data_IF_651951356855
#
_entry.id   IF_651951356855
#
_cell.length_a   1.000
_cell.length_b   1.000
_cell.length_c   1.000
_cell.angle_alpha   90.00
_cell.angle_beta   90.00
_cell.angle_gamma   90.00
#
_symmetry.space_group_name_H-M   'P 1'
#
loop_
_entity.id
_entity.type
_entity.pdbx_description
1 polymer ?
#
# COMPACT_ATOMS: atom_id res chain seq x y z
N UNK A 1 102.96 -29.08 12.41
CA UNK A 1 103.26 -29.46 13.27
C UNK A 1 103.42 -28.45 14.59
N UNK A 2 102.63 -28.71 15.53
CA UNK A 2 102.69 -27.78 16.61
C UNK A 2 103.66 -27.76 17.55
N UNK A 3 104.08 -27.03 17.98
CA UNK A 3 105.61 -26.65 18.56
C UNK A 3 105.00 -25.89 20.48
N UNK A 4 105.67 -26.90 21.08
CA UNK A 4 105.47 -25.79 22.78
C UNK A 4 107.03 -25.98 22.75
N UNK A 5 107.24 -24.68 23.71
CA UNK A 5 108.32 -24.54 24.05
C UNK A 5 108.31 -24.20 25.98
N UNK A 6 108.72 -24.48 26.76
CA UNK A 6 109.07 -24.19 28.22
C UNK A 6 110.16 -23.33 27.95
N UNK A 7 109.62 -21.75 28.78
CA UNK A 7 110.06 -20.66 28.72
C UNK A 7 110.53 -21.01 30.17
N UNK A 8 112.38 -19.90 30.10
CA UNK A 8 112.47 -20.11 31.09
C UNK A 8 112.44 -19.57 32.72
N UNK A 9 110.81 -19.24 33.11
CA UNK A 9 110.36 -18.40 33.93
C UNK A 9 109.27 -20.14 34.78
N UNK A 10 109.27 -20.88 33.42
CA UNK A 10 108.50 -21.89 34.05
C UNK A 10 106.88 -22.04 33.22
N UNK A 11 106.28 -20.80 32.31
CA UNK A 11 105.36 -20.85 31.29
C UNK A 11 105.27 -21.61 30.18
N UNK A 12 104.76 -21.74 29.88
CA UNK A 12 104.75 -22.69 28.37
C UNK A 12 103.91 -21.85 26.85
N UNK A 13 105.12 -21.79 26.24
CA UNK A 13 103.98 -21.00 24.78
C UNK A 13 104.20 -22.25 23.78
N UNK A 14 102.88 -22.33 23.64
CA UNK A 14 102.10 -23.31 22.22
C UNK A 14 102.02 -22.37 21.25
N UNK A 15 102.42 -23.16 20.23
CA UNK A 15 102.21 -22.48 18.58
C UNK A 15 101.65 -23.49 17.64
N UNK A 16 100.17 -23.29 17.29
CA UNK A 16 99.67 -24.28 16.73
C UNK A 16 98.18 -24.21 15.98
N UNK A 17 97.66 -24.76 15.09
CA UNK A 17 96.22 -24.56 15.02
C UNK A 17 95.38 -25.62 15.71
N UNK A 18 94.60 -24.75 16.22
CA UNK A 18 93.10 -25.66 16.86
C UNK A 18 92.04 -25.32 15.53
N UNK A 19 91.50 -26.10 15.20
CA UNK A 19 90.19 -26.84 13.83
C UNK A 19 88.76 -26.81 14.27
N UNK A 20 88.04 -26.24 14.81
CA UNK A 20 86.47 -26.70 15.24
C UNK A 20 86.04 -26.54 13.91
N UNK A 21 85.19 -28.21 13.94
CA UNK A 21 84.96 -28.82 12.95
C UNK A 21 83.22 -28.70 13.09
N UNK A 22 82.23 -28.15 12.15
CA UNK A 22 80.79 -28.29 12.53
C UNK A 22 80.69 -26.53 12.95
N UNK A 23 81.37 -25.30 12.93
CA UNK A 23 81.07 -24.12 13.48
C UNK A 23 80.30 -23.29 12.48
N UNK A 24 79.16 -23.17 12.43
CA UNK A 24 78.41 -21.83 11.11
C UNK A 24 79.04 -20.95 12.52
N UNK A 25 79.73 -20.04 11.41
CA UNK A 25 79.82 -18.27 12.53
C UNK A 25 80.54 -18.40 13.33
N UNK A 26 81.49 -18.43 13.94
CA UNK A 26 82.52 -17.88 15.52
C UNK A 26 82.93 -16.70 15.15
N UNK A 27 82.69 -15.57 14.40
CA UNK A 27 83.06 -14.83 14.28
C UNK A 27 82.02 -13.36 14.89
N UNK A 28 80.96 -13.83 14.88
CA UNK A 28 80.04 -12.71 15.18
C UNK A 28 80.11 -12.81 17.18
N UNK A 29 80.15 -13.72 17.78
CA UNK A 29 80.13 -13.39 19.25
C UNK A 29 81.20 -13.38 19.84
N UNK A 30 82.09 -12.73 20.15
CA UNK A 30 82.74 -12.32 20.20
C UNK A 30 84.40 -12.86 21.09
N UNK A 31 83.85 -14.25 22.05
CA UNK A 31 84.74 -14.59 23.00
C UNK A 31 84.32 -16.43 23.14
N UNK A 32 85.39 -17.13 23.00
CA UNK A 32 85.49 -18.95 22.76
C UNK A 32 86.53 -18.73 24.10
N UNK A 33 86.19 -19.64 24.85
CA UNK A 33 87.07 -20.25 26.01
C UNK A 33 87.48 -21.65 26.25
N UNK A 34 88.72 -22.07 25.83
CA UNK A 34 89.81 -23.13 25.71
C UNK A 34 90.45 -23.72 26.98
N UNK A 35 89.86 -24.29 27.67
CA UNK A 35 90.88 -25.07 29.10
C UNK A 35 91.82 -25.91 28.11
N UNK A 36 93.02 -26.20 28.22
CA UNK A 36 94.18 -27.19 27.99
C UNK A 36 94.99 -27.93 29.09
N UNK A 37 94.47 -28.61 29.53
CA UNK A 37 95.26 -29.49 30.59
C UNK A 37 96.24 -30.71 29.82
N UNK A 38 97.43 -31.32 30.84
CA UNK A 38 97.94 -32.26 30.08
C UNK A 38 97.90 -33.72 29.58
N UNK A 39 96.29 -33.59 30.38
CA UNK A 39 95.63 -35.32 29.82
C UNK A 39 94.42 -35.02 29.15
N UNK A 40 94.67 -33.91 28.25
CA UNK A 40 93.71 -33.61 27.10
C UNK A 40 92.64 -32.14 27.15
N UNK A 41 92.20 -31.48 26.43
CA UNK A 41 91.21 -30.21 26.23
C UNK A 41 89.61 -30.74 26.46
N UNK A 42 89.21 -30.04 27.07
CA UNK A 42 87.39 -30.14 26.88
C UNK A 42 87.27 -28.52 26.80
N UNK A 43 86.32 -28.83 25.67
CA UNK A 43 85.28 -27.52 25.26
C UNK A 43 84.45 -27.45 25.52
N UNK A 44 83.44 -26.62 25.75
CA UNK A 44 81.92 -26.31 26.59
C UNK A 44 81.75 -25.36 25.23
N UNK A 45 80.54 -25.63 24.64
CA UNK A 45 79.97 -24.33 23.42
C UNK A 45 78.44 -24.37 24.23
N UNK A 46 78.07 -23.03 24.88
CA UNK A 46 76.99 -23.13 25.46
C UNK A 46 75.74 -22.59 24.37
N UNK A 47 76.37 -22.46 23.56
CA UNK A 47 75.20 -21.99 21.99
C UNK A 47 74.30 -22.58 21.66
N UNK A 48 74.69 -24.14 21.75
CA UNK A 48 73.55 -24.99 20.85
C UNK A 48 72.38 -25.43 21.83
N UNK A 49 71.96 -24.58 22.85
CA UNK A 49 70.58 -24.69 23.56
C UNK A 49 69.22 -24.16 22.76
N UNK A 50 68.86 -25.28 21.80
CA UNK A 50 67.50 -24.93 21.24
C UNK A 50 66.81 -23.77 22.38
N UNK A 51 66.32 -22.77 21.60
CA UNK A 51 65.37 -21.56 22.46
C UNK A 51 64.46 -22.20 23.18
N UNK A 52 63.79 -22.15 24.50
CA UNK A 52 62.61 -22.84 25.06
C UNK A 52 61.31 -22.24 24.59
N UNK A 53 60.94 -23.48 24.16
CA UNK A 53 59.32 -23.50 22.93
C UNK A 53 58.35 -22.16 23.61
N UNK A 54 57.67 -21.72 22.89
CA UNK A 54 57.13 -20.40 23.34
C UNK A 54 56.09 -20.87 24.05
N UNK A 55 55.31 -20.38 24.75
CA UNK A 55 54.13 -20.56 25.40
C UNK A 55 52.94 -20.93 25.20
N UNK A 56 52.09 -21.96 25.18
CA UNK A 56 50.44 -22.23 24.42
C UNK A 56 49.88 -20.77 23.91
N UNK A 57 49.46 -21.23 22.74
CA UNK A 57 48.96 -20.10 22.00
C UNK A 57 47.51 -19.36 22.21
N UNK A 58 47.61 -18.28 22.56
CA UNK A 58 46.12 -17.43 22.61
C UNK A 58 45.51 -17.17 21.60
N UNK A 59 43.61 -17.76 21.78
CA UNK A 59 43.00 -16.89 20.65
C UNK A 59 41.80 -16.61 21.17
N UNK A 60 41.35 -14.97 20.53
CA UNK A 60 40.54 -14.59 20.61
C UNK A 60 39.11 -14.39 19.54
N UNK A 61 38.27 -14.74 20.04
CA UNK A 61 37.40 -15.10 19.22
C UNK A 61 36.19 -13.55 19.11
N UNK A 62 35.78 -13.12 17.89
CA UNK A 62 35.30 -12.11 17.10
C UNK A 62 33.94 -12.60 16.51
N UNK A 63 32.69 -12.35 16.59
CA UNK A 63 31.35 -13.18 16.00
C UNK A 63 30.99 -11.72 14.82
N UNK A 64 31.31 -11.85 14.41
CA UNK A 64 29.90 -10.68 13.25
C UNK A 64 28.73 -11.43 12.79
N UNK A 65 27.47 -10.81 12.93
CA UNK A 65 26.26 -11.00 12.14
C UNK A 65 26.09 -10.83 10.99
N UNK A 66 26.37 -11.76 9.52
CA UNK A 66 26.03 -11.35 8.59
C UNK A 66 24.23 -11.23 8.14
N UNK A 67 24.05 -10.48 6.74
CA UNK A 67 22.86 -10.36 6.23
C UNK A 67 22.78 -11.83 5.91
N UNK A 68 20.70 -12.16 6.00
CA UNK A 68 20.18 -13.37 5.51
C UNK A 68 20.70 -14.04 4.26
N UNK A 69 20.83 -14.75 4.11
CA UNK A 69 21.43 -16.00 2.99
C UNK A 69 22.55 -15.32 2.78
N UNK A 70 23.61 -14.63 3.35
CA UNK A 70 24.92 -14.89 3.45
C UNK A 70 25.58 -16.24 3.80
N UNK A 71 26.87 -16.48 3.11
CA UNK A 71 27.75 -17.88 3.38
C UNK A 71 28.48 -17.46 4.90
N UNK A 72 28.07 -18.51 5.39
CA UNK A 72 28.86 -18.48 6.90
C UNK A 72 30.54 -18.07 6.78
N UNK A 73 31.21 -17.35 7.23
CA UNK A 73 32.47 -17.47 7.41
C UNK A 73 33.53 -17.81 8.46
N UNK A 74 34.72 -17.92 7.93
CA UNK A 74 35.82 -18.03 8.95
C UNK A 74 37.18 -17.68 8.72
N UNK A 75 37.85 -16.52 9.43
CA UNK A 75 38.82 -15.67 8.78
C UNK A 75 39.84 -15.91 10.30
N UNK A 76 41.16 -15.98 10.50
CA UNK A 76 41.97 -16.31 11.28
C UNK A 76 43.09 -14.86 10.80
N UNK A 77 43.63 -14.61 11.86
CA UNK A 77 44.45 -13.40 11.37
C UNK A 77 45.27 -13.73 12.93
N UNK A 78 46.74 -13.92 12.68
CA UNK A 78 47.73 -13.64 13.43
C UNK A 78 48.44 -12.13 13.77
N UNK A 79 48.33 -12.19 15.35
CA UNK A 79 48.00 -11.06 15.67
C UNK A 79 49.30 -11.02 16.81
N UNK A 80 50.03 -11.84 16.87
CA UNK A 80 51.24 -12.06 17.54
C UNK A 80 52.10 -13.11 17.28
N UNK A 81 53.64 -13.23 16.51
CA UNK A 81 54.07 -14.38 15.83
C UNK A 81 54.37 -15.30 17.49
N UNK A 82 54.78 -14.47 18.21
CA UNK A 82 55.41 -14.96 19.74
C UNK A 82 56.76 -15.03 19.68
N UNK A 83 57.14 -15.49 20.39
CA UNK A 83 58.82 -16.03 20.64
C UNK A 83 59.09 -16.68 21.90
N UNK A 84 60.26 -17.11 22.53
CA UNK A 84 60.65 -17.96 23.42
C UNK A 84 60.39 -17.21 24.93
N UNK A 85 59.49 -18.12 25.61
CA UNK A 85 58.65 -17.55 26.60
C UNK A 85 57.29 -16.69 26.76
N UNK A 86 56.82 -16.18 25.44
CA UNK A 86 56.35 -15.50 24.99
C UNK A 86 54.88 -16.59 24.17
N UNK A 87 53.54 -16.41 24.15
CA UNK A 87 52.37 -16.97 23.60
C UNK A 87 52.27 -16.46 22.26
N UNK A 88 52.08 -16.95 21.41
CA UNK A 88 51.72 -16.65 19.38
C UNK A 88 50.24 -16.59 20.13
N UNK A 89 49.75 -15.39 19.10
CA UNK A 89 48.56 -14.77 19.47
C UNK A 89 47.35 -14.70 18.28
N UNK A 90 46.19 -15.34 17.87
CA UNK A 90 45.35 -15.20 17.24
C UNK A 90 43.84 -14.80 17.28
N UNK A 91 43.30 -13.85 16.25
CA UNK A 91 41.76 -13.70 16.37
C UNK A 91 41.34 -14.82 15.29
N UNK A 92 39.96 -15.10 15.80
CA UNK A 92 39.32 -15.94 15.13
C UNK A 92 37.87 -15.27 14.54
N UNK A 93 38.06 -14.64 13.50
CA UNK A 93 36.72 -13.77 13.32
C UNK A 93 35.68 -15.02 12.74
N UNK A 94 34.53 -15.27 13.29
CA UNK A 94 33.21 -16.08 12.80
C UNK A 94 32.20 -15.33 12.09
N UNK A 95 31.88 -14.94 10.67
CA UNK A 95 30.93 -14.66 9.53
C UNK A 95 29.21 -15.10 10.00
N UNK A 96 28.30 -15.06 11.22
CA UNK A 96 27.44 -16.18 11.48
C UNK A 96 25.65 -15.53 10.49
N UNK A 97 25.13 -15.91 9.55
CA UNK A 97 24.58 -15.41 8.41
C UNK A 97 23.27 -15.15 9.56
N UNK A 98 22.32 -14.47 9.70
CA UNK A 98 20.92 -13.96 10.36
C UNK A 98 20.21 -15.24 9.57
N UNK A 99 19.36 -15.26 10.73
CA UNK A 99 17.79 -16.31 10.10
C UNK A 99 17.28 -15.98 9.09
N UNK A 100 16.58 -16.56 8.29
CA UNK A 100 15.82 -16.60 7.24
C UNK A 100 14.46 -15.57 7.15
N UNK A 101 13.84 -14.71 6.49
CA UNK A 101 13.03 -13.82 7.35
C UNK A 101 11.59 -14.25 7.53
N UNK A 102 11.26 -14.63 8.55
CA UNK A 102 10.12 -15.06 8.59
C UNK A 102 8.97 -14.95 7.59
N UNK A 103 7.71 -15.59 7.59
CA UNK A 103 6.34 -15.81 6.39
C UNK A 103 5.84 -13.89 6.57
N UNK A 104 5.58 -13.67 5.61
CA UNK A 104 4.22 -12.81 5.78
C UNK A 104 3.10 -12.57 6.42
N UNK A 105 2.75 -12.23 7.43
CA UNK A 105 1.62 -12.11 8.26
C UNK A 105 0.37 -12.87 7.24
N UNK A 106 -0.85 -12.98 7.31
CA UNK A 106 -2.08 -13.76 6.38
C UNK A 106 -2.79 -12.30 5.85
N UNK A 107 -2.26 -11.08 7.26
CA UNK A 107 -2.95 -9.73 7.00
C UNK A 107 -1.92 -8.80 6.10
N UNK A 108 -1.20 -9.22 5.35
CA UNK A 108 -0.29 -8.39 4.42
C UNK A 108 -0.77 -7.76 3.28
N UNK A 109 -1.80 -8.01 3.05
CA UNK A 109 -2.59 -7.52 1.90
C UNK A 109 -4.16 -7.25 2.71
N UNK A 110 -4.69 -5.99 1.33
CA UNK A 110 -6.25 -5.74 1.80
C UNK A 110 -7.09 -6.98 1.66
N UNK A 111 -6.93 -7.90 0.42
CA UNK A 111 -7.48 -9.24 0.18
C UNK A 111 -7.09 -10.00 0.93
N UNK A 112 -5.94 -10.15 2.02
CA UNK A 112 -6.18 -10.95 3.18
C UNK A 112 -6.36 -10.55 4.37
N UNK A 113 -7.00 -9.17 4.50
CA UNK A 113 -7.64 -8.66 5.75
C UNK A 113 -8.47 -9.31 6.51
N UNK A 114 -8.20 -9.36 7.70
CA UNK A 114 -9.02 -10.48 8.55
C UNK A 114 -10.16 -9.78 8.95
N UNK A 115 -10.88 -8.27 8.52
CA UNK A 115 -11.40 -7.30 8.56
C UNK A 115 -12.44 -7.02 7.32
N UNK A 116 -11.91 -7.73 6.17
CA UNK A 116 -12.49 -7.37 4.52
C UNK A 116 -13.50 -8.66 4.62
N UNK A 117 -14.70 -7.35 4.15
CA UNK A 117 -16.14 -8.50 4.22
C UNK A 117 -16.43 -8.57 2.83
N UNK A 118 -16.38 -9.91 1.49
CA UNK A 118 -16.93 -9.73 0.46
C UNK A 118 -18.40 -10.22 0.40
N UNK A 119 -19.31 -9.11 -0.63
CA UNK A 119 -20.67 -9.65 -0.62
C UNK A 119 -20.30 -11.07 -0.79
N UNK A 120 -21.50 -11.81 -1.00
CA UNK A 120 -21.74 -13.17 -1.67
C UNK A 120 -21.61 -12.99 -3.36
N UNK A 121 -21.01 -13.81 -3.93
CA UNK A 121 -20.66 -14.26 -5.44
C UNK A 121 -19.91 -12.72 -5.57
N UNK A 122 -18.87 -12.10 -5.07
CA UNK A 122 -17.97 -10.90 -4.93
C UNK A 122 -16.48 -11.52 -4.97
N UNK A 123 -15.74 -11.60 -5.67
CA UNK A 123 -14.41 -11.89 -5.53
C UNK A 123 -13.32 -10.77 -6.10
N UNK A 124 -12.14 -10.27 -5.05
CA UNK A 124 -11.19 -9.68 -5.54
C UNK A 124 -10.67 -9.83 -6.73
N UNK A 125 -10.69 -8.47 -7.52
CA UNK A 125 -9.95 -8.95 -9.09
C UNK A 125 -10.19 -8.07 -10.01
N UNK A 126 -10.17 -8.49 -11.30
CA UNK A 126 -10.27 -7.18 -12.87
C UNK A 126 -12.11 -7.11 -12.58
N UNK A 127 -12.64 -7.82 -11.97
CA UNK A 127 -14.45 -7.81 -11.90
C UNK A 127 -14.69 -6.88 -10.93
N UNK A 128 -13.97 -6.50 -9.86
CA UNK A 128 -14.17 -5.60 -8.59
C UNK A 128 -12.80 -4.75 -9.20
N UNK A 129 -11.91 -4.00 -9.91
CA UNK A 129 -11.21 -2.93 -10.07
C UNK A 129 -12.62 -1.78 -10.34
N UNK A 130 -11.88 -0.55 -9.33
CA UNK A 130 -12.62 0.25 -9.10
C UNK A 130 -13.79 0.45 -8.00
N UNK A 131 -13.79 -0.78 -7.64
CA UNK A 131 -14.35 -0.82 -6.66
C UNK A 131 -14.16 0.02 -5.24
N UNK A 132 -14.63 0.41 -4.07
CA UNK A 132 -14.40 0.97 -3.12
C UNK A 132 -14.51 0.41 -1.94
N UNK A 133 -14.24 0.78 -1.07
CA UNK A 133 -13.80 0.24 0.69
C UNK A 133 -15.01 0.89 1.64
N UNK A 134 -16.10 0.15 2.30
CA UNK A 134 -17.00 0.87 3.08
C UNK A 134 -16.81 0.50 4.71
N UNK A 135 -16.78 1.32 5.20
CA UNK A 135 -16.76 0.48 6.35
C UNK A 135 -18.25 0.47 7.36
N UNK A 136 -18.77 -0.95 7.59
CA UNK A 136 -19.77 -1.18 8.65
C UNK A 136 -19.82 -1.43 9.33
N UNK A 137 -20.13 -0.19 10.22
CA UNK A 137 -19.81 -0.22 11.60
C UNK A 137 -20.89 -1.17 12.48
N UNK A 138 -21.85 -1.86 12.19
CA UNK A 138 -22.37 -2.90 12.69
C UNK A 138 -21.69 -4.07 12.26
N UNK A 139 -21.23 -4.65 11.74
CA UNK A 139 -20.39 -5.80 11.98
C UNK A 139 -19.15 -5.65 12.16
N UNK A 140 -18.56 -4.39 12.39
CA UNK A 140 -17.15 -4.20 11.93
C UNK A 140 -16.20 -4.61 11.08
N UNK A 141 -16.66 -4.16 10.16
CA UNK A 141 -15.66 -4.99 8.84
C UNK A 141 -15.95 -3.47 7.31
N UNK A 142 -15.01 -3.74 6.99
CA UNK A 142 -14.75 -3.36 5.57
C UNK A 142 -15.71 -4.14 4.65
N UNK A 143 -16.38 -3.05 3.88
CA UNK A 143 -17.12 -3.98 2.69
C UNK A 143 -16.47 -3.48 1.22
N UNK A 144 -16.18 -4.50 0.70
CA UNK A 144 -16.09 -4.03 -0.69
C UNK A 144 -17.32 -3.82 -2.01
N UNK A 145 -17.86 -2.58 -2.67
CA UNK A 145 -18.69 -2.79 -2.98
C UNK A 145 -18.05 -1.55 -4.52
N UNK A 146 -19.48 -1.33 -5.26
CA UNK A 146 -19.50 -0.57 -6.58
C UNK A 146 -19.24 1.22 -5.56
N UNK A 147 -18.70 2.15 -6.30
CA UNK A 147 -18.81 3.19 -5.72
C UNK A 147 -20.26 4.17 -5.78
N UNK A 148 -20.34 4.66 -4.76
CA UNK A 148 -21.17 5.79 -4.26
C UNK A 148 -20.91 6.57 -5.52
N UNK A 149 -21.55 6.67 -6.55
CA UNK A 149 -21.69 7.60 -7.32
C UNK A 149 -22.82 8.77 -7.81
N UNK A 150 -22.85 9.76 -8.28
CA UNK A 150 -23.99 10.27 -9.01
C UNK A 150 -24.04 9.23 -10.58
N UNK A 151 -25.23 8.73 -10.58
CA UNK A 151 -25.44 8.55 -12.07
C UNK A 151 -26.59 9.30 -13.04
N UNK A 152 -26.20 9.35 -14.56
CA UNK A 152 -26.50 9.84 -15.54
C UNK A 152 -25.66 10.76 -16.14
N UNK A 153 -26.15 11.85 -16.78
CA UNK A 153 -27.82 11.97 -16.75
C UNK A 153 -28.55 11.32 -17.86
N UNK A 154 -29.50 10.79 -16.95
CA UNK A 154 -31.06 10.04 -18.12
C UNK A 154 -31.55 10.89 -18.40
N UNK A 155 -32.12 10.58 -19.76
CA UNK A 155 -32.38 12.30 -20.56
C UNK A 155 -33.59 11.90 -21.83
N UNK A 156 -34.78 12.22 -21.58
CA UNK A 156 -36.03 12.11 -22.40
C UNK A 156 -36.13 13.20 -23.23
N UNK A 157 -36.11 13.47 -24.47
CA UNK A 157 -35.40 14.49 -25.50
C UNK A 157 -37.01 15.12 -25.82
N UNK A 158 -37.38 16.15 -26.33
CA UNK A 158 -38.77 16.81 -26.78
C UNK A 158 -39.36 15.55 -27.92
N UNK A 159 -38.44 14.99 -28.53
CA UNK A 159 -39.24 14.24 -30.13
C UNK A 159 -40.08 12.27 -29.03
N UNK A 160 -40.08 12.84 -27.86
CA UNK A 160 -40.27 11.13 -26.94
C UNK A 160 -41.24 11.65 -25.78
N UNK A 161 -42.01 12.90 -26.55
CA UNK A 161 -42.95 13.69 -25.70
C UNK A 161 -44.12 13.92 -26.42
N UNK A 162 -45.16 13.05 -25.34
CA UNK A 162 -46.50 13.42 -25.82
C UNK A 162 -47.00 14.67 -26.07
N UNK A 163 -47.23 15.56 -26.60
CA UNK A 163 -47.44 16.82 -26.78
C UNK A 163 -49.01 16.27 -25.98
N UNK A 164 -50.05 17.32 -25.67
CA UNK A 164 -51.63 17.27 -24.72
C UNK A 164 -52.38 18.46 -24.84
N UNK A 165 -53.56 18.77 -25.45
CA UNK A 165 -54.64 19.55 -25.30
C UNK A 165 -55.70 18.95 -25.28
N UNK A 166 -56.88 19.78 -24.26
CA UNK A 166 -58.18 19.24 -23.90
C UNK A 166 -58.22 19.56 -22.44
N UNK A 167 -59.06 19.18 -21.45
CA UNK A 167 -59.60 19.82 -20.65
C UNK A 167 -59.52 19.06 -19.22
N UNK A 168 -59.09 17.91 -19.32
CA UNK A 168 -57.99 16.46 -17.88
C UNK A 168 -57.53 17.63 -16.81
N UNK A 169 -57.70 17.41 -16.07
CA UNK A 169 -56.82 17.98 -14.55
C UNK A 169 -55.10 18.16 -14.79
N UNK A 170 -55.24 16.61 -15.16
CA UNK A 170 -53.59 16.16 -15.81
C UNK A 170 -53.13 15.81 -16.78
N UNK A 171 -51.76 16.00 -17.54
CA UNK A 171 -51.58 14.69 -18.31
C UNK A 171 -49.92 14.61 -18.47
N UNK A 172 -49.77 13.46 -18.89
CA UNK A 172 -48.11 12.71 -18.95
C UNK A 172 -47.92 13.24 -20.24
N UNK A 173 -46.90 13.63 -20.15
CA UNK A 173 -45.52 14.48 -20.83
C UNK A 173 -44.53 13.46 -21.71
N UNK A 174 -44.17 12.88 -20.71
CA UNK A 174 -42.97 11.89 -21.09
C UNK A 174 -42.82 10.93 -19.48
N UNK A 175 -42.05 10.20 -19.49
CA UNK A 175 -41.23 9.17 -18.48
C UNK A 175 -39.96 8.16 -18.97
N UNK A 176 -39.40 8.25 -18.06
CA UNK A 176 -38.02 7.25 -18.21
C UNK A 176 -37.94 6.78 -16.85
N UNK A 177 -37.37 4.99 -17.07
CA UNK A 177 -37.34 3.87 -16.34
C UNK A 177 -35.74 4.69 -15.81
N UNK A 178 -35.25 3.86 -15.21
CA UNK A 178 -33.85 3.93 -14.16
C UNK A 178 -33.91 2.63 -13.59
N UNK A 179 -33.17 1.81 -14.11
CA UNK A 179 -32.25 0.54 -13.74
C UNK A 179 -31.87 0.51 -12.32
N UNK A 180 -31.91 -1.15 -11.81
CA UNK A 180 -31.83 -0.35 -10.13
C UNK A 180 -30.48 -0.59 -10.09
N UNK A 181 -30.35 0.37 -9.28
CA UNK A 181 -28.56 1.02 -8.74
C UNK A 181 -28.37 0.21 -7.16
N UNK A 182 -27.04 -0.02 -7.26
CA UNK A 182 -26.79 -0.91 -6.00
C UNK A 182 -26.79 -0.15 -4.54
N UNK A 183 -27.25 1.25 -4.83
CA UNK A 183 -27.27 2.23 -3.16
C UNK A 183 -28.63 2.98 -3.63
N UNK A 184 -29.25 3.55 -2.86
CA UNK A 184 -30.36 4.02 -2.26
C UNK A 184 -30.03 5.44 -2.84
N UNK A 185 -30.74 6.07 -3.63
CA UNK A 185 -30.51 7.72 -4.47
C UNK A 185 -31.92 8.61 -4.01
N UNK A 186 -31.23 9.71 -4.45
CA UNK A 186 -32.61 10.77 -4.52
C UNK A 186 -32.22 11.45 -6.54
N UNK A 187 -33.40 11.40 -6.65
CA UNK A 187 -33.40 12.14 -7.69
C UNK A 187 -32.92 13.80 -8.03
N UNK A 188 -32.27 14.21 -8.99
CA UNK A 188 -31.84 15.18 -8.94
C UNK A 188 -32.75 15.53 -10.09
N UNK A 189 -33.62 16.36 -10.24
CA UNK A 189 -34.95 16.29 -11.58
C UNK A 189 -34.56 18.11 -12.25
N UNK A 190 -34.28 17.67 -13.20
CA UNK A 190 -34.27 19.28 -14.77
C UNK A 190 -34.98 18.76 -15.23
N UNK A 191 -36.68 19.66 -15.91
CA UNK A 191 -37.13 19.14 -17.05
C UNK A 191 -37.79 20.43 -17.48
N UNK A 192 -38.22 20.65 -18.55
CA UNK A 192 -39.04 21.78 -19.14
C UNK A 192 -40.07 21.49 -20.40
N UNK A 193 -41.30 22.22 -20.37
CA UNK A 193 -42.09 22.15 -22.02
C UNK A 193 -42.73 23.62 -21.57
N UNK A 194 -43.79 23.99 -22.60
CA UNK A 194 -44.23 25.24 -22.94
C UNK A 194 -45.78 24.83 -22.35
N UNK A 195 -46.11 25.32 -21.87
CA UNK A 195 -47.69 25.51 -21.55
C UNK A 195 -48.46 26.40 -22.22
N UNK A 196 -49.82 26.00 -22.50
CA UNK A 196 -50.62 26.73 -23.75
C UNK A 196 -52.27 27.18 -22.41
N UNK A 197 -52.73 27.88 -23.00
CA UNK A 197 -54.51 27.96 -22.67
C UNK A 197 -55.23 29.23 -22.51
N UNK A 198 -55.96 29.64 -22.11
CA UNK A 198 -56.58 30.95 -21.85
C UNK A 198 -56.31 31.64 -20.50
N UNK A 199 -56.39 32.89 -20.80
CA UNK A 199 -56.70 34.07 -19.44
C UNK A 199 -56.64 33.40 -18.34
N UNK A 200 -57.03 32.28 -17.93
CA UNK A 200 -57.67 31.46 -16.96
C UNK A 200 -56.56 30.40 -16.53
N UNK A 201 -55.99 29.79 -17.59
CA UNK A 201 -55.36 28.62 -17.18
C UNK A 201 -54.44 28.86 -16.52
N UNK A 202 -53.86 27.88 -15.50
CA UNK A 202 -52.55 28.11 -14.63
C UNK A 202 -52.29 26.44 -14.81
N UNK A 203 -51.04 25.78 -15.54
CA UNK A 203 -50.33 24.75 -15.99
C UNK A 203 -49.32 24.72 -15.32
N UNK A 204 -49.01 24.01 -14.34
CA UNK A 204 -48.04 23.48 -13.38
C UNK A 204 -46.90 22.00 -13.98
N UNK A 205 -45.94 21.90 -13.92
CA UNK A 205 -45.16 20.82 -13.94
C UNK A 205 -44.94 20.03 -12.88
N UNK A 206 -44.81 18.91 -12.90
CA UNK A 206 -44.81 18.30 -11.42
C UNK A 206 -43.62 16.95 -12.14
N UNK A 207 -43.00 16.02 -11.51
CA UNK A 207 -42.36 15.11 -11.79
C UNK A 207 -42.41 14.27 -10.86
N UNK A 208 -43.14 13.18 -11.23
CA UNK A 208 -43.88 12.23 -10.41
C UNK A 208 -43.17 10.55 -10.27
N UNK A 209 -42.38 9.89 -9.26
CA UNK A 209 -41.65 8.81 -8.38
C UNK A 209 -43.00 7.82 -8.55
N UNK A 210 -42.51 6.58 -9.47
CA UNK A 210 -43.49 5.43 -9.73
C UNK A 210 -44.79 5.39 -10.13
N UNK A 211 -45.47 6.80 -9.74
CA UNK A 211 -46.79 6.59 -10.59
C UNK A 211 -47.33 8.14 -11.11
N UNK A 212 -47.73 8.20 -12.57
CA UNK A 212 -47.92 9.34 -12.88
C UNK A 212 -49.09 10.10 -12.44
N UNK A 213 -49.89 9.85 -11.45
CA UNK A 213 -50.74 10.30 -10.95
C UNK A 213 -50.80 11.17 -9.82
N UNK A 214 -50.64 12.38 -9.93
CA UNK A 214 -50.64 13.47 -8.39
C UNK A 214 -51.63 13.44 -7.77
N UNK A 215 -50.56 13.01 -6.19
CA UNK A 215 -50.93 12.47 -4.97
C UNK A 215 -50.98 11.04 -4.70
N UNK A 216 -50.80 10.34 -5.83
CA UNK A 216 -50.54 9.04 -5.69
C UNK A 216 -48.87 8.89 -6.04
N UNK A 217 -48.54 9.45 -6.93
CA UNK A 217 -46.95 9.27 -7.44
C UNK A 217 -46.28 10.27 -6.23
N UNK A 218 -44.91 10.29 -5.80
CA UNK A 218 -44.18 11.02 -4.90
C UNK A 218 -43.71 12.49 -6.27
N UNK A 219 -43.77 12.93 -5.70
CA UNK A 219 -43.17 14.32 -6.06
C UNK A 219 -41.94 14.68 -5.75
N UNK A 220 -41.08 14.48 -6.27
CA UNK A 220 -39.62 14.90 -6.49
C UNK A 220 -39.13 15.88 -7.90
N UNK A 221 -39.93 16.93 -8.63
CA UNK A 221 -39.62 17.99 -9.55
C UNK A 221 -41.00 18.66 -9.27
N UNK A 222 -40.92 19.81 -8.74
CA UNK A 222 -42.09 21.10 -9.61
C UNK A 222 -41.57 22.04 -10.53
N UNK A 223 -42.25 22.33 -11.35
CA UNK A 223 -42.35 23.81 -11.97
C UNK A 223 -43.72 24.47 -11.99
N UNK A 224 -43.48 25.61 -11.42
CA UNK A 224 -44.41 26.81 -11.41
C UNK A 224 -45.19 27.40 -12.72
N UNK A 225 -46.14 27.12 -13.10
CA UNK A 225 -46.83 27.73 -14.61
C UNK A 225 -47.33 28.91 -14.62
N UNK A 226 -47.32 29.70 -15.27
CA UNK A 226 -48.46 31.32 -14.92
C UNK A 226 -49.48 31.42 -15.59
N UNK A 227 -50.43 31.77 -14.86
CA UNK A 227 -52.17 31.74 -15.26
C UNK A 227 -51.79 33.05 -16.60
N UNK A 228 -52.34 32.72 -17.12
CA UNK A 228 -52.65 33.21 -18.49
C UNK A 228 -52.21 32.76 -19.91
N UNK A 229 -52.76 33.31 -21.23
CA UNK A 229 -52.56 32.95 -22.49
C UNK A 229 -51.39 32.45 -22.81
N UNK A 230 -51.13 31.50 -23.49
CA UNK A 230 -49.66 30.58 -23.74
C UNK A 230 -49.19 31.36 -25.02
N UNK A 231 -48.24 30.50 -25.59
CA UNK A 231 -47.97 29.67 -24.89
C UNK A 231 -46.43 30.51 -23.63
N UNK A 232 -46.52 29.79 -22.68
CA UNK A 232 -45.37 30.56 -21.71
C UNK A 232 -44.49 28.98 -21.20
N UNK A 233 -43.14 29.20 -20.65
CA UNK A 233 -42.03 28.11 -20.44
C UNK A 233 -42.60 27.60 -18.63
N UNK A 234 -42.66 26.33 -18.41
CA UNK A 234 -42.66 25.59 -17.37
C UNK A 234 -41.34 24.80 -17.35
N UNK A 235 -40.56 25.97 -15.82
CA UNK A 235 -39.43 25.13 -15.59
C UNK A 235 -39.68 24.53 -14.66
N UNK A 236 -38.62 22.70 -14.41
CA UNK A 236 -39.06 21.83 -13.48
C UNK A 236 -37.94 21.70 -12.78
N UNK A 237 -37.50 21.95 -11.47
CA UNK A 237 -36.55 21.91 -10.63
C UNK A 237 -36.59 20.73 -9.99
N UNK A 238 -35.88 20.39 -9.04
CA UNK A 238 -35.81 19.49 -7.94
C UNK A 238 -36.30 19.82 -6.72
N UNK A 239 -37.69 19.60 -6.40
CA UNK A 239 -38.76 19.73 -5.56
C UNK A 239 -39.53 18.87 -4.81
N UNK A 240 -39.43 18.64 -3.65
CA UNK A 240 -40.09 17.21 -2.71
C UNK A 240 -41.21 17.77 -2.52
N UNK A 241 -42.23 16.86 -2.48
CA UNK A 241 -43.71 17.47 -2.19
C UNK A 241 -43.68 16.86 -0.50
N UNK A 242 -42.50 16.93 0.16
CA UNK A 242 -42.44 17.12 1.77
C UNK A 242 -40.85 17.41 1.65
N UNK A 243 -41.18 18.29 3.10
CA UNK A 243 -39.50 18.57 3.83
C UNK A 243 -38.20 17.00 3.92
N UNK A 244 -37.46 17.39 3.44
CA UNK A 244 -36.39 16.33 3.31
C UNK A 244 -35.57 16.81 4.34
N UNK A 245 -34.85 15.36 5.55
CA UNK A 245 -34.08 15.53 6.28
C UNK A 245 -33.25 14.76 5.58
N UNK A 246 -32.22 14.72 6.70
CA UNK A 246 -31.39 13.50 6.31
C UNK A 246 -31.45 11.97 6.65
N UNK A 247 -32.65 12.00 7.14
CA UNK A 247 -33.54 10.65 7.56
C UNK A 247 -34.57 10.61 6.97
N UNK A 248 -34.68 11.35 6.06
CA UNK A 248 -36.12 11.00 5.36
C UNK A 248 -36.11 9.93 4.01
N UNK A 249 -36.94 9.32 3.77
CA UNK A 249 -37.28 8.61 2.65
C UNK A 249 -38.01 9.00 1.69
N UNK A 250 -38.65 9.71 1.62
CA UNK A 250 -39.74 10.79 0.89
C UNK A 250 -39.16 10.71 -0.50
N UNK A 251 -39.09 10.22 -1.68
CA UNK A 251 -38.57 10.09 -3.14
C UNK A 251 -37.52 10.21 -2.88
N UNK A 252 -36.83 9.14 -2.23
CA UNK A 252 -35.61 8.03 -2.28
C UNK A 252 -36.39 6.82 -2.78
N UNK A 253 -35.64 6.83 -3.69
CA UNK A 253 -35.09 4.83 -4.42
C UNK A 253 -34.31 4.26 -3.67
N UNK A 254 -35.10 3.27 -3.13
CA UNK A 254 -34.09 1.92 -2.47
C UNK A 254 -33.39 1.65 -3.19
N UNK A 255 -31.97 1.26 -2.46
CA UNK A 255 -31.12 -0.14 -3.42
C UNK A 255 -31.86 -1.08 -3.64
N UNK A 256 -30.69 -1.32 -5.40
CA UNK A 256 -31.47 -2.68 -5.35
C UNK A 256 -33.00 -2.60 -6.13
N UNK A 257 -33.88 -1.27 -6.48
CA UNK A 257 -34.71 -1.23 -6.80
C UNK A 257 -34.81 -0.29 -8.19
N UNK A 258 -35.55 -0.95 -9.23
CA UNK A 258 -35.87 0.27 -10.45
C UNK A 258 -36.73 0.97 -9.97
N UNK A 259 -36.85 2.21 -10.73
CA UNK A 259 -37.62 3.42 -10.70
C UNK A 259 -38.35 4.13 -11.93
N UNK A 260 -39.18 4.68 -12.12
CA UNK A 260 -40.05 5.22 -13.70
C UNK A 260 -40.13 6.48 -12.57
N UNK A 261 -39.43 7.70 -13.68
CA UNK A 261 -40.48 9.39 -13.57
C UNK A 261 -40.87 9.42 -14.42
N UNK A 262 -42.21 10.35 -14.32
CA UNK A 262 -43.21 10.70 -15.23
C UNK A 262 -43.49 12.19 -14.98
N UNK A 263 -42.60 12.86 -15.81
CA UNK A 263 -43.11 13.73 -15.66
C UNK A 263 -44.36 14.67 -16.43
N UNK A 264 -45.81 15.23 -15.45
CA UNK A 264 -46.94 15.19 -16.01
C UNK A 264 -47.08 16.77 -15.96
N UNK A 265 -48.06 16.89 -16.89
CA UNK A 265 -48.48 18.76 -16.54
C UNK A 265 -49.98 18.51 -16.18
N UNK A 266 -49.87 19.67 -14.94
CA UNK A 266 -51.57 19.78 -14.20
C UNK A 266 -52.15 20.95 -14.16
N UNK A 267 -53.13 21.27 -14.72
CA UNK A 267 -54.10 22.31 -14.35
C UNK A 267 -54.55 22.53 -13.14
N UNK A 268 -54.13 23.19 -12.33
CA UNK A 268 -54.17 23.53 -10.93
C UNK A 268 -55.52 24.78 -10.64
N UNK A 269 -55.99 25.43 -11.82
CA UNK A 269 -57.04 26.45 -11.41
C UNK A 269 -58.41 25.65 -11.71
N UNK A 270 -59.23 25.43 -10.78
CA UNK A 270 -60.51 24.82 -11.48
C UNK A 270 -60.97 25.85 -12.57
N UNK A 271 -61.25 25.61 -13.89
CA UNK A 271 -62.14 26.19 -14.81
C UNK A 271 -62.04 25.05 -16.14
N UNK A 272 -63.13 25.42 -16.80
CA UNK A 272 -63.23 24.30 -17.88
C UNK A 272 -62.55 24.66 -19.10
N UNK A 273 -62.03 25.26 -19.02
CA UNK A 273 -60.87 25.93 -20.38
C UNK A 273 -60.00 24.81 -20.53
N UNK A 274 -59.93 25.13 -22.03
CA UNK A 274 -59.44 24.37 -23.06
C UNK A 274 -57.75 24.67 -22.57
N UNK A 275 -56.49 23.77 -22.09
CA UNK A 275 -55.57 24.29 -21.58
C UNK A 275 -54.31 23.25 -22.93
N UNK A 276 -53.18 22.94 -22.72
CA UNK A 276 -51.98 22.40 -23.29
C UNK A 276 -51.01 22.21 -22.88
N UNK A 277 -49.95 20.99 -23.24
CA UNK A 277 -49.07 21.06 -23.28
C UNK A 277 -47.90 20.72 -24.44
N UNK A 278 -47.17 21.57 -25.09
CA UNK A 278 -46.10 21.53 -26.31
C UNK A 278 -45.20 20.27 -25.90
N UNK A 279 -45.01 19.94 -26.87
CA UNK A 279 -43.70 18.41 -27.03
C UNK A 279 -42.33 19.53 -27.30
N UNK A 280 -42.24 20.52 -28.14
CA UNK A 280 -41.65 21.26 -28.94
C UNK A 280 -40.25 22.09 -27.39
N UNK A 281 -39.45 21.95 -27.57
CA UNK A 281 -38.40 21.91 -26.26
C UNK A 281 -38.60 21.15 -25.49
N UNK A 282 -39.47 20.30 -25.40
CA UNK A 282 -39.77 19.63 -24.23
C UNK A 282 -38.18 18.21 -23.37
N UNK A 283 -38.26 18.69 -22.57
CA UNK A 283 -37.11 17.60 -22.19
C UNK A 283 -37.20 17.11 -20.33
N UNK A 284 -36.47 16.30 -20.49
CA UNK A 284 -36.50 15.60 -18.42
C UNK A 284 -35.31 15.36 -19.04
N UNK A 285 -34.63 15.38 -17.82
CA UNK A 285 -33.64 15.21 -17.01
C UNK A 285 -33.74 14.54 -15.81
N UNK A 286 -33.37 13.13 -15.50
CA UNK A 286 -32.67 12.72 -14.11
C UNK A 286 -31.37 12.47 -13.94
N UNK A 287 -31.29 12.72 -12.62
CA UNK A 287 -29.52 12.43 -12.63
C UNK A 287 -29.75 11.66 -11.08
N UNK A 288 -29.50 10.55 -10.76
CA UNK A 288 -29.81 9.65 -9.53
C UNK A 288 -28.31 10.07 -8.32
N UNK A 289 -28.79 11.15 -7.29
CA UNK A 289 -27.31 11.08 -6.56
C UNK A 289 -27.82 10.09 -5.21
N UNK A 290 -26.66 9.66 -4.68
CA UNK A 290 -26.71 8.70 -4.01
C UNK A 290 -27.32 9.54 -2.37
N UNK A 291 -28.07 8.59 -1.70
CA UNK A 291 -28.62 9.01 -0.56
C UNK A 291 -28.15 8.66 0.77
#
# INVERSE_FOLDING_TARGET
MATYTVNADGSITWNGSVTFSGATDPLSTGVATLTLTPAGGVSNLPALVDGAPGLPPQLTFAVNTLAAGATATVQTTQTNPGSAGTASAYTVTLGIPQGAQGAAGTNATIAGASDLELPSGVSLGTATAGYTLSYDAVNSKWLVGPPKRTTGPYVVLSSSFTAYSGTAGSATLASIGLPALPYAYRPQVQAGFYGTGTVNTHVDGMVLLNSPTPGTGQQVGYGLGVTGAGPYPVNVQASFGASISGSSTYGQVAANTAATFYLVASQLNSTTDAWGAQATNGYLTITAVPS
#
